data_IF_315828008124
#
_entry.id   IF_315828008124
#
_cell.length_a   1.000
_cell.length_b   1.000
_cell.length_c   1.000
_cell.angle_alpha   90.00
_cell.angle_beta   90.00
_cell.angle_gamma   90.00
#
_symmetry.space_group_name_H-M   'P 1'
#
loop_
_entity.id
_entity.type
_entity.pdbx_description
1 polymer ?
#
# COMPACT_ATOMS: atom_id res chain seq x y z
N UNK A 1 1.22 16.80 13.99
CA UNK A 1 1.46 16.59 13.17
C UNK A 1 1.37 15.20 12.66
N UNK A 2 0.72 14.65 11.83
CA UNK A 2 0.72 12.67 11.74
C UNK A 2 2.59 12.83 11.45
N UNK A 3 2.80 11.35 12.32
CA UNK A 3 4.09 11.22 11.86
C UNK A 3 4.57 10.73 10.38
N UNK A 4 4.66 10.82 9.79
CA UNK A 4 5.31 10.38 8.37
C UNK A 4 6.33 9.15 8.57
N UNK A 5 5.82 7.87 7.43
CA UNK A 5 7.03 7.15 7.35
C UNK A 5 7.36 7.04 5.83
N UNK A 6 8.49 7.25 5.80
CA UNK A 6 9.14 6.72 4.30
C UNK A 6 9.29 5.37 3.70
N UNK A 7 9.56 5.05 3.22
CA UNK A 7 9.52 3.18 2.58
C UNK A 7 10.42 3.56 1.00
N UNK A 8 11.35 3.45 0.67
CA UNK A 8 11.98 2.58 -0.89
C UNK A 8 11.85 1.14 -0.98
N UNK A 9 11.52 0.61 -1.93
CA UNK A 9 11.53 -0.89 -2.26
C UNK A 9 11.96 -1.21 -3.84
N UNK A 10 12.59 -2.09 -4.21
CA UNK A 10 12.26 -3.04 -5.27
C UNK A 10 11.17 -3.92 -5.21
N UNK A 11 10.22 -3.95 -6.63
CA UNK A 11 9.00 -5.02 -6.99
C UNK A 11 10.24 -5.55 -8.15
N UNK A 12 10.27 -7.30 -7.46
CA UNK A 12 10.71 -8.15 -8.71
C UNK A 12 9.93 -8.91 -9.01
N UNK A 13 9.73 -9.37 -10.43
CA UNK A 13 8.50 -10.18 -11.23
C UNK A 13 9.15 -10.10 -12.85
N UNK A 14 8.09 -11.18 -13.37
CA UNK A 14 7.95 -10.60 -14.28
C UNK A 14 7.80 -9.31 -15.48
N UNK A 15 8.42 -9.52 -16.51
CA UNK A 15 8.18 -8.08 -17.44
C UNK A 15 6.62 -7.76 -17.83
N UNK A 16 5.61 -8.80 -17.92
CA UNK A 16 4.95 -7.96 -18.16
C UNK A 16 3.79 -7.82 -17.20
N UNK A 17 4.51 -7.99 -15.78
CA UNK A 17 3.81 -7.69 -14.45
C UNK A 17 4.38 -6.59 -14.25
N UNK A 18 5.36 -6.37 -14.45
CA UNK A 18 6.08 -5.03 -13.94
C UNK A 18 6.27 -4.17 -15.30
N UNK A 19 5.56 -4.29 -16.27
CA UNK A 19 4.79 -3.28 -17.19
C UNK A 19 3.41 -2.70 -16.81
N UNK A 20 2.57 -3.45 -16.37
CA UNK A 20 1.34 -3.38 -15.34
C UNK A 20 1.55 -2.85 -14.29
N UNK A 21 2.44 -2.87 -13.49
CA UNK A 21 2.38 -2.17 -11.67
C UNK A 21 3.36 -0.71 -12.62
N UNK A 22 4.25 -0.72 -13.71
CA UNK A 22 5.03 1.06 -13.47
C UNK A 22 3.54 2.04 -14.05
N UNK A 23 2.36 1.06 -14.58
CA UNK A 23 1.65 1.84 -15.29
C UNK A 23 0.33 2.81 -14.28
N UNK A 24 0.36 1.74 -13.23
CA UNK A 24 -0.38 2.17 -12.17
C UNK A 24 0.82 3.29 -11.54
N UNK A 25 1.72 3.40 -11.76
CA UNK A 25 2.38 4.52 -10.79
C UNK A 25 2.95 4.31 -9.33
N UNK A 26 2.36 3.61 -8.87
CA UNK A 26 1.94 2.74 -7.86
C UNK A 26 0.84 3.90 -6.65
N UNK A 27 -0.07 4.24 -7.57
CA UNK A 27 -1.60 4.92 -6.91
C UNK A 27 -2.03 3.33 -6.61
N UNK A 28 -2.41 3.50 -5.30
CA UNK A 28 -3.69 2.88 -4.49
C UNK A 28 -4.89 2.66 -4.85
N UNK A 29 -5.23 3.59 -5.25
CA UNK A 29 -6.68 3.98 -6.08
C UNK A 29 -6.38 3.04 -7.49
N UNK A 30 -5.54 3.02 -8.31
CA UNK A 30 -5.55 1.87 -9.38
C UNK A 30 -5.15 0.53 -9.67
N UNK A 31 -4.58 -0.18 -8.75
CA UNK A 31 -3.97 -0.99 -7.94
C UNK A 31 -5.00 -1.99 -7.40
N UNK A 32 -5.46 -0.89 -6.51
CA UNK A 32 -6.68 -1.73 -5.49
C UNK A 32 -7.99 -0.35 -5.24
N UNK A 33 -8.56 -0.15 -6.11
CA UNK A 33 -9.72 0.36 -6.00
C UNK A 33 -10.69 0.93 -4.55
N UNK A 34 -11.28 1.51 -4.04
CA UNK A 34 -12.26 1.66 -2.53
C UNK A 34 -13.42 1.35 -3.92
N UNK A 35 -13.98 0.93 -3.24
CA UNK A 35 -15.69 1.01 -4.09
C UNK A 35 -16.19 2.58 -3.89
N UNK A 36 -17.17 2.94 -4.56
CA UNK A 36 -17.35 4.36 -4.43
C UNK A 36 -18.96 4.28 -3.27
N UNK A 37 -19.51 3.58 -3.16
CA UNK A 37 -20.68 2.83 -2.58
C UNK A 37 -20.29 3.67 -0.55
N UNK A 38 -18.61 3.44 -0.52
CA UNK A 38 -18.22 3.48 0.50
C UNK A 38 -17.67 5.05 1.18
N UNK A 39 -17.61 6.19 0.04
CA UNK A 39 -16.95 7.17 -0.22
C UNK A 39 -18.23 7.92 0.19
N UNK A 40 -19.30 7.46 -0.20
CA UNK A 40 -20.82 8.71 -0.24
C UNK A 40 -21.22 8.36 1.14
N UNK A 41 -21.50 7.41 1.64
CA UNK A 41 -21.99 6.94 3.04
C UNK A 41 -21.27 6.99 4.10
N UNK A 42 -21.94 8.48 5.06
CA UNK A 42 -20.53 9.07 5.56
C UNK A 42 -21.05 8.20 7.18
N UNK A 43 -22.24 7.24 7.49
CA UNK A 43 -22.80 7.05 8.51
C UNK A 43 -23.59 6.17 8.07
N UNK A 44 -23.54 4.62 7.38
CA UNK A 44 -24.41 3.60 7.72
C UNK A 44 -23.76 2.92 8.64
N UNK A 45 -24.93 2.50 9.90
CA UNK A 45 -24.85 1.28 10.56
C UNK A 45 -23.68 0.25 10.09
N UNK A 46 -22.79 0.15 10.59
CA UNK A 46 -22.18 -0.90 10.09
C UNK A 46 -22.21 -2.58 9.63
N UNK A 47 -23.35 -2.76 10.40
CA UNK A 47 -24.56 -3.73 10.42
C UNK A 47 -24.85 -4.32 8.70
N UNK A 48 -25.19 -3.68 7.85
CA UNK A 48 -25.40 -3.37 6.55
C UNK A 48 -24.26 -3.74 5.50
N UNK A 49 -23.24 -3.66 6.13
CA UNK A 49 -22.06 -4.40 5.12
C UNK A 49 -21.20 -5.23 5.56
N UNK A 50 -22.04 -6.75 5.08
CA UNK A 50 -21.43 -8.06 5.98
C UNK A 50 -20.17 -8.01 6.48
N UNK A 51 -19.31 -7.66 5.55
CA UNK A 51 -17.44 -7.49 5.51
C UNK A 51 -17.40 -6.91 6.36
N UNK A 52 -17.85 -5.51 7.00
CA UNK A 52 -17.25 -4.69 7.75
C UNK A 52 -17.81 -4.61 9.14
N UNK A 53 -18.55 -5.29 9.75
CA UNK A 53 -20.03 -5.65 10.97
C UNK A 53 -18.60 -5.50 12.20
N UNK A 54 -19.04 -4.22 13.06
CA UNK A 54 -18.19 -3.99 14.50
C UNK A 54 -16.98 -2.50 13.96
N UNK A 55 -16.60 -2.20 13.21
CA UNK A 55 -15.93 -0.83 13.58
C UNK A 55 -16.34 0.68 13.81
N UNK A 56 -16.14 1.20 14.33
CA UNK A 56 -16.89 2.74 15.34
C UNK A 56 -15.99 3.68 14.75
N UNK A 57 -15.20 4.02 13.32
CA UNK A 57 -14.90 5.06 12.53
C UNK A 57 -15.84 4.57 10.70
N UNK A 58 -15.59 5.97 9.89
CA UNK A 58 -16.50 6.11 8.22
C UNK A 58 -15.58 4.28 8.41
N UNK A 59 -16.89 3.99 6.77
CA UNK A 59 -16.51 2.81 6.97
C UNK A 59 -15.27 2.98 5.81
N UNK A 60 -15.08 4.21 4.88
CA UNK A 60 -14.22 4.28 4.03
C UNK A 60 -12.66 4.15 4.45
N UNK A 61 -12.45 4.48 5.83
CA UNK A 61 -11.44 4.79 6.25
C UNK A 61 -10.56 3.37 7.19
N UNK A 62 -11.79 2.63 7.57
CA UNK A 62 -11.76 1.09 7.67
C UNK A 62 -11.44 0.48 6.73
N UNK A 63 -12.08 0.43 5.52
CA UNK A 63 -11.52 0.22 4.51
C UNK A 63 -9.85 0.60 4.26
N UNK A 64 -9.58 1.53 3.48
CA UNK A 64 -8.24 1.93 3.44
C UNK A 64 -7.41 1.51 4.63
N UNK A 65 -7.70 1.54 6.11
CA UNK A 65 -6.72 0.78 6.70
C UNK A 65 -6.37 -1.05 6.48
N UNK A 66 -7.58 -1.53 6.26
CA UNK A 66 -7.46 -2.82 5.80
C UNK A 66 -7.17 -3.11 4.71
N UNK A 67 -7.26 -2.16 3.65
CA UNK A 67 -7.10 -2.91 2.54
C UNK A 67 -5.79 -2.37 1.62
N UNK A 68 -5.38 -1.08 2.27
CA UNK A 68 -4.19 -0.72 1.89
C UNK A 68 -3.02 -0.44 3.29
N UNK A 69 -3.14 -0.08 4.01
CA UNK A 69 -2.59 -0.77 5.69
C UNK A 69 -1.92 0.96 6.02
N UNK A 70 -2.42 1.92 5.14
CA UNK A 70 -2.73 3.41 5.57
C UNK A 70 -3.60 3.90 5.27
N UNK A 71 -4.07 6.02 5.59
CA UNK A 71 -5.18 6.63 5.64
C UNK A 71 -5.19 6.83 4.28
N UNK A 72 -4.13 7.57 3.36
CA UNK A 72 -4.12 8.36 2.09
C UNK A 72 -3.58 7.14 1.21
N UNK A 73 -3.94 7.65 0.04
CA UNK A 73 -3.24 6.93 -1.22
C UNK A 73 -2.07 8.22 -1.48
N UNK A 74 -0.90 7.63 -1.52
CA UNK A 74 0.28 8.95 -1.51
C UNK A 74 -0.16 9.86 -3.11
N UNK A 75 -0.12 11.00 -2.75
CA UNK A 75 -0.11 11.75 -4.18
C UNK A 75 1.15 11.58 -4.81
N UNK A 76 1.70 12.77 -5.94
CA UNK A 76 2.47 12.51 -6.84
C UNK A 76 3.41 13.32 -5.90
N UNK A 77 3.34 13.78 -5.31
CA UNK A 77 4.62 14.87 -4.68
C UNK A 77 5.40 13.38 -3.28
N UNK A 78 4.55 12.87 -3.08
CA UNK A 78 5.11 11.66 -2.21
C UNK A 78 5.17 10.30 -2.39
N UNK A 79 5.20 9.91 -3.66
CA UNK A 79 5.75 8.75 -4.59
C UNK A 79 6.76 8.77 -5.28
N UNK A 80 7.42 7.73 -5.89
CA UNK A 80 8.62 7.81 -7.25
C UNK A 80 8.37 6.42 -7.97
N UNK A 81 8.46 5.92 -8.49
CA UNK A 81 8.20 4.60 -9.74
C UNK A 81 9.47 5.54 -10.83
N UNK A 82 10.40 4.36 -10.75
CA UNK A 82 11.81 3.99 -11.53
C UNK A 82 11.62 2.51 -11.94
N UNK A 83 11.79 2.35 -13.43
CA UNK A 83 11.93 1.32 -14.13
C UNK A 83 13.36 1.05 -14.13
N UNK A 84 14.26 0.11 -13.42
CA UNK A 84 15.48 -0.33 -13.17
C UNK A 84 15.46 -1.57 -14.49
N UNK A 85 14.62 -2.35 -14.58
CA UNK A 85 14.82 -2.90 -15.53
C UNK A 85 13.65 -4.25 -16.19
N UNK A 86 14.09 -4.67 -17.20
CA UNK A 86 12.63 -5.92 -17.56
C UNK A 86 11.77 -6.25 -16.40
N UNK A 87 12.63 -7.20 -15.17
CA UNK A 87 12.08 -7.67 -14.68
C UNK A 87 12.37 -7.09 -13.37
N UNK A 88 12.21 -5.35 -12.87
CA UNK A 88 12.57 -4.37 -11.99
C UNK A 88 11.81 -3.43 -11.66
N UNK A 89 11.25 -3.02 -10.64
CA UNK A 89 10.53 -1.88 -10.71
C UNK A 89 11.40 -1.27 -9.02
N UNK A 90 11.79 -0.19 -9.02
CA UNK A 90 11.73 1.31 -7.56
C UNK A 90 11.13 1.75 -7.48
N UNK A 91 10.00 1.81 -6.00
CA UNK A 91 9.65 2.69 -5.93
C UNK A 91 9.62 3.20 -4.28
N UNK A 92 9.31 4.44 -4.53
CA UNK A 92 9.91 5.01 -3.28
C UNK A 92 8.15 5.74 -2.58
N UNK A 93 7.64 5.85 -1.62
CA UNK A 93 6.58 6.40 -1.25
C UNK A 93 6.97 7.22 0.51
N UNK A 94 5.85 7.94 0.70
CA UNK A 94 5.83 8.62 1.85
C UNK A 94 3.72 8.50 2.59
N UNK A 95 4.09 7.63 3.37
CA UNK A 95 3.12 7.47 3.67
C UNK A 95 2.70 7.92 5.37
N UNK A 96 1.11 7.74 5.75
CA UNK A 96 1.12 8.26 7.16
C UNK A 96 1.22 7.28 8.17
N UNK A 97 1.50 7.08 9.22
CA UNK A 97 2.23 6.60 10.25
C UNK A 97 2.95 5.53 10.12
N UNK A 98 2.46 4.41 9.33
CA UNK A 98 3.41 3.17 8.94
C UNK A 98 3.72 3.07 7.49
N UNK A 99 4.12 1.82 7.34
CA UNK A 99 4.43 1.29 6.05
C UNK A 99 2.93 0.95 5.35
N UNK A 100 2.65 1.08 4.34
CA UNK A 100 1.34 0.54 3.63
C UNK A 100 1.79 -0.97 3.64
N UNK A 101 1.75 -1.54 4.64
CA UNK A 101 1.69 -3.34 4.49
C UNK A 101 0.70 -4.01 3.84
N UNK A 102 -0.87 -3.84 4.08
CA UNK A 102 -1.79 -4.65 3.36
C UNK A 102 -1.95 -4.16 1.78
N UNK A 103 -1.48 -3.47 1.64
CA UNK A 103 -1.33 -2.99 -0.29
C UNK A 103 -0.23 -4.33 -0.61
N UNK A 104 1.05 -3.79 0.02
CA UNK A 104 2.26 -4.42 -0.49
C UNK A 104 2.47 -5.63 -0.37
N UNK A 105 1.06 -6.46 0.79
CA UNK A 105 0.62 -7.78 0.26
C UNK A 105 -0.21 -8.38 -0.14
N UNK A 106 -1.32 -7.53 -0.86
CA UNK A 106 -2.50 -7.34 -1.90
C UNK A 106 -1.33 -7.46 -3.23
N UNK A 107 -0.25 -7.05 -3.35
CA UNK A 107 0.50 -6.89 -4.82
C UNK A 107 1.14 -8.32 -4.94
N UNK A 108 1.93 -8.43 -4.18
CA UNK A 108 2.81 -9.96 -3.79
C UNK A 108 1.65 -11.10 -4.22
N UNK A 109 0.63 -11.05 -3.46
CA UNK A 109 -0.29 -12.03 -3.74
C UNK A 109 -1.33 -12.18 -4.68
N UNK A 110 -1.53 -10.96 -5.06
CA UNK A 110 -2.16 -11.19 -7.00
C UNK A 110 -1.56 -11.21 -7.79
N UNK A 111 0.12 -10.61 -7.91
CA UNK A 111 1.03 -10.51 -9.00
C UNK A 111 1.86 -11.80 -8.92
N UNK A 112 2.28 -12.10 -8.15
CA UNK A 112 3.21 -13.43 -7.89
C UNK A 112 4.57 -12.62 -8.03
N UNK A 113 4.62 -11.30 -7.38
CA UNK A 113 6.14 -10.79 -7.12
C UNK A 113 6.47 -10.89 -6.28
N UNK A 114 7.97 -10.37 -5.63
CA UNK A 114 8.64 -10.52 -4.18
C UNK A 114 8.83 -8.59 -4.35
N UNK A 115 8.40 -8.42 -3.19
CA UNK A 115 9.01 -7.02 -2.53
C UNK A 115 9.70 -6.75 -1.57
N UNK A 116 10.97 -6.31 -1.65
CA UNK A 116 12.18 -5.77 -1.02
C UNK A 116 12.34 -4.48 -0.69
N UNK A 117 13.01 -3.95 0.23
CA UNK A 117 13.35 -2.55 0.88
C UNK A 117 13.62 -2.53 2.04
N UNK A 118 13.20 -0.99 2.53
CA UNK A 118 13.41 -0.44 4.03
C UNK A 118 12.56 0.70 3.80
N UNK A 119 12.23 0.73 5.72
CA UNK A 119 11.33 1.91 6.58
C UNK A 119 11.84 2.87 6.79
N UNK A 120 11.47 3.56 7.06
CA UNK A 120 11.92 4.68 8.11
C UNK A 120 10.57 5.34 8.74
N UNK A 121 10.24 5.41 9.65
CA UNK A 121 9.53 6.55 10.60
C UNK A 121 9.86 7.61 11.10
N UNK A 122 9.58 9.08 10.79
CA UNK A 122 10.09 10.20 10.98
C UNK A 122 10.85 10.80 12.11
N UNK A 123 10.30 9.85 13.66
CA UNK A 123 10.75 10.00 14.77
C UNK A 123 11.94 8.82 15.07
N UNK A 124 12.28 8.10 13.76
CA UNK A 124 13.54 7.15 13.94
C UNK A 124 14.80 7.63 13.55
N UNK A 125 15.98 7.03 13.73
CA UNK A 125 17.27 7.19 13.20
C UNK A 125 17.72 6.14 12.11
N UNK A 126 16.82 5.05 12.22
CA UNK A 126 17.29 3.86 11.53
C UNK A 126 16.56 3.22 10.43
N UNK A 127 16.62 2.50 9.82
CA UNK A 127 16.06 2.14 9.05
C UNK A 127 15.84 0.88 9.25
N UNK A 128 14.31 0.41 8.99
CA UNK A 128 14.01 -0.90 9.11
C UNK A 128 13.80 -1.64 7.87
N UNK A 129 14.52 -2.94 7.58
CA UNK A 129 14.43 -3.87 6.00
C UNK A 129 13.34 -4.54 6.70
N UNK A 130 12.80 -4.70 5.20
CA UNK A 130 11.35 -6.28 5.00
C UNK A 130 11.52 -6.61 3.69
N UNK A 131 10.83 -7.95 3.95
CA UNK A 131 10.57 -8.35 2.63
C UNK A 131 9.28 -8.82 2.22
N UNK A 132 8.24 -8.59 1.67
CA UNK A 132 7.26 -9.17 1.09
C UNK A 132 7.43 -10.05 -0.09
N UNK A 133 6.54 -11.23 0.33
CA UNK A 133 6.29 -12.13 -0.46
C UNK A 133 5.01 -13.25 -0.13
N UNK A 134 4.02 -13.43 -1.27
CA UNK A 134 3.28 -14.22 -1.27
C UNK A 134 2.47 -13.53 -0.56
N UNK A 135 2.31 -12.37 0.39
CA UNK A 135 1.12 -11.90 1.00
C UNK A 135 1.72 -12.29 2.83
N UNK A 136 2.69 -12.40 2.67
CA UNK A 136 3.61 -12.33 4.30
C UNK A 136 4.51 -11.19 4.04
N UNK A 137 4.56 -10.36 5.15
CA UNK A 137 5.87 -9.26 5.23
C UNK A 137 6.39 -9.97 6.63
N UNK A 138 8.04 -9.77 6.55
CA UNK A 138 8.89 -10.15 7.36
C UNK A 138 9.95 -8.59 7.54
N UNK A 139 9.70 -7.90 9.01
CA UNK A 139 10.51 -7.25 9.07
C UNK A 139 11.92 -7.93 9.41
N UNK A 140 13.53 -7.51 9.25
CA UNK A 140 14.55 -7.53 9.77
C UNK A 140 14.91 -6.20 10.57
#
# INVERSE_FOLDING_TARGET
MPNWNEATFEVVGDKSIIDELEKTQFDFEKIRPMPDEIWEKPNVPIEDIPQLKGATSPAWYDWRLKNWGTKWNPNDDHRSVERISDIKLKVSLTTAWCLPIEILKFITQKYGVSIIGTTIEETEEQETRFVCERGVIVGR
#
